data_IF_037322869117
#
_entry.id   IF_037322869117
#
_cell.length_a   1.000
_cell.length_b   1.000
_cell.length_c   1.000
_cell.angle_alpha   90.00
_cell.angle_beta   90.00
_cell.angle_gamma   90.00
#
_symmetry.space_group_name_H-M   'P 1'
#
loop_
_entity.id
_entity.type
_entity.pdbx_description
1 polymer ?
#
# COMPACT_ATOMS: atom_id res chain seq x y z
N UNK A 1 -10.20 5.71 -17.81
CA UNK A 1 -10.64 4.47 -16.67
C UNK A 1 -9.28 4.70 -15.20
N UNK A 2 -9.37 4.60 -14.46
CA UNK A 2 -8.16 4.77 -13.45
C UNK A 2 -8.51 2.72 -12.58
N UNK A 3 -7.24 2.37 -12.73
CA UNK A 3 -6.75 0.86 -12.28
C UNK A 3 -6.34 1.20 -11.06
N UNK A 4 -6.83 0.24 -9.86
CA UNK A 4 -6.78 0.08 -8.55
C UNK A 4 -5.65 -1.09 -8.33
N UNK A 5 -4.54 -0.72 -8.94
CA UNK A 5 -3.86 -2.03 -9.38
C UNK A 5 -3.49 -3.16 -7.88
N UNK A 6 -3.06 -2.36 -7.16
CA UNK A 6 -2.48 -3.61 -6.02
C UNK A 6 -3.61 -3.69 -4.48
N UNK A 7 -4.99 -3.76 -4.87
CA UNK A 7 -5.99 -4.18 -3.81
C UNK A 7 -6.37 -5.37 -3.47
N UNK A 8 -6.09 -6.22 -3.91
CA UNK A 8 -6.13 -7.41 -4.02
C UNK A 8 -4.93 -8.13 -3.03
N UNK A 9 -3.63 -8.05 -4.26
CA UNK A 9 -2.48 -8.05 -3.36
C UNK A 9 -0.89 -7.24 -3.64
N UNK A 10 -0.52 -6.98 -3.05
CA UNK A 10 0.85 -6.12 -3.48
C UNK A 10 1.95 -6.08 -4.13
N UNK A 11 1.07 -5.78 -5.42
CA UNK A 11 1.96 -5.74 -6.99
C UNK A 11 3.28 -5.11 -6.51
N UNK A 12 3.63 -3.83 -6.28
CA UNK A 12 4.96 -3.58 -5.90
C UNK A 12 6.14 -4.44 -5.25
N UNK A 13 5.15 -5.18 -4.19
CA UNK A 13 6.41 -5.50 -3.49
C UNK A 13 6.28 -7.36 -4.28
N UNK A 14 5.31 -8.08 -4.75
CA UNK A 14 5.53 -9.59 -5.38
C UNK A 14 5.13 -9.43 -6.90
N UNK A 15 5.16 -8.62 -7.67
CA UNK A 15 4.28 -9.04 -8.96
C UNK A 15 4.73 -7.80 -9.43
N UNK A 16 5.85 -7.21 -9.28
CA UNK A 16 6.24 -5.59 -10.17
C UNK A 16 6.78 -6.72 -11.49
N UNK A 17 7.58 -7.78 -11.39
CA UNK A 17 7.97 -7.72 -13.19
C UNK A 17 6.69 -7.93 -14.10
N UNK A 18 5.87 -9.16 -13.45
CA UNK A 18 4.49 -9.78 -14.04
C UNK A 18 3.77 -8.14 -14.44
N UNK A 19 3.78 -7.41 -13.70
CA UNK A 19 2.46 -5.77 -13.48
C UNK A 19 3.72 -5.33 -15.04
N UNK A 20 4.70 -5.22 -15.06
CA UNK A 20 5.43 -4.58 -15.90
C UNK A 20 5.55 -5.21 -17.33
N UNK A 21 5.06 -6.23 -17.62
CA UNK A 21 4.96 -7.19 -18.63
C UNK A 21 3.74 -7.05 -19.33
N UNK A 22 2.42 -6.78 -18.47
CA UNK A 22 1.18 -6.10 -18.94
C UNK A 22 1.10 -5.18 -19.44
N UNK A 23 2.03 -3.81 -18.89
CA UNK A 23 2.30 -2.59 -19.53
C UNK A 23 2.56 -2.77 -20.86
N UNK A 24 3.95 -3.34 -20.80
CA UNK A 24 4.33 -3.65 -22.08
C UNK A 24 3.30 -4.17 -23.15
N UNK A 25 2.44 -5.41 -23.00
CA UNK A 25 1.99 -5.98 -23.92
C UNK A 25 0.36 -5.03 -23.96
N UNK A 26 0.19 -3.93 -23.33
CA UNK A 26 -0.74 -2.61 -23.42
C UNK A 26 -2.36 -3.27 -22.99
N UNK A 27 -2.37 -4.45 -22.80
CA UNK A 27 -3.64 -5.15 -22.09
C UNK A 27 -3.86 -6.22 -21.02
N UNK A 28 -4.92 -6.13 -20.18
CA UNK A 28 -4.60 -7.55 -19.30
C UNK A 28 -6.20 -8.17 -19.62
N UNK A 29 -6.40 -9.68 -19.47
CA UNK A 29 -7.40 -10.38 -19.47
C UNK A 29 -7.60 -10.44 -17.66
N UNK A 30 -8.97 -10.03 -17.36
CA UNK A 30 -9.20 -10.30 -16.17
C UNK A 30 -10.57 -10.73 -15.73
N UNK A 31 -10.97 -11.72 -15.39
CA UNK A 31 -12.19 -12.38 -14.96
C UNK A 31 -12.92 -12.02 -14.14
N UNK A 32 -14.41 -11.68 -14.63
CA UNK A 32 -15.46 -10.92 -13.78
C UNK A 32 -15.25 -11.99 -12.50
N UNK A 33 -15.66 -11.22 -11.75
CA UNK A 33 -15.77 -11.79 -9.78
C UNK A 33 -17.27 -12.31 -9.98
N UNK A 34 -18.22 -11.81 -10.25
CA UNK A 34 -19.65 -12.58 -10.15
C UNK A 34 -19.96 -13.43 -11.31
N UNK A 35 -19.01 -13.75 -12.02
CA UNK A 35 -19.66 -14.68 -13.41
C UNK A 35 -17.46 -15.31 -13.88
N UNK A 36 -17.30 -16.31 -13.22
CA UNK A 36 -16.20 -16.59 -13.93
C UNK A 36 -16.32 -17.11 -15.04
N UNK A 37 -17.22 -17.64 -15.94
CA UNK A 37 -17.01 -17.75 -17.36
C UNK A 37 -17.01 -16.86 -17.97
N UNK A 38 -17.05 -15.55 -17.79
CA UNK A 38 -17.07 -14.04 -18.21
C UNK A 38 -15.34 -13.99 -18.18
N UNK A 39 -14.26 -13.37 -19.31
CA UNK A 39 -13.24 -13.24 -19.08
C UNK A 39 -13.12 -11.67 -20.23
N UNK A 40 -12.61 -10.85 -19.64
CA UNK A 40 -12.66 -9.48 -20.13
C UNK A 40 -11.23 -8.82 -20.50
N UNK A 41 -10.69 -8.29 -21.81
CA UNK A 41 -9.55 -7.31 -21.98
C UNK A 41 -9.45 -6.33 -21.42
N UNK A 42 -8.72 -5.56 -20.76
CA UNK A 42 -8.72 -4.51 -20.13
C UNK A 42 -7.52 -3.89 -21.14
N UNK A 43 -7.79 -2.42 -22.01
CA UNK A 43 -7.09 -2.12 -22.34
C UNK A 43 -6.25 -1.15 -21.30
N UNK A 44 -4.57 -1.29 -21.43
CA UNK A 44 -3.80 -0.52 -20.78
C UNK A 44 -3.07 0.78 -21.20
N UNK A 45 -3.28 1.02 -22.66
CA UNK A 45 -3.19 2.16 -23.04
C UNK A 45 -2.80 3.16 -22.42
N UNK A 46 -1.93 4.02 -22.76
CA UNK A 46 -1.62 5.48 -21.49
C UNK A 46 -3.04 6.85 -21.78
N UNK A 47 -3.07 6.30 -23.30
CA UNK A 47 -4.39 7.71 -23.57
C UNK A 47 -5.88 6.91 -22.99
N UNK A 48 -5.77 5.73 -22.56
CA UNK A 48 -7.45 5.08 -21.99
C UNK A 48 -7.32 4.93 -20.33
N UNK A 49 -5.93 4.63 -19.77
CA UNK A 49 -5.63 4.77 -18.31
C UNK A 49 -5.45 5.92 -17.81
N UNK A 50 -6.69 6.64 -16.86
CA UNK A 50 -6.41 7.93 -16.73
C UNK A 50 -5.25 8.14 -15.30
N UNK A 51 -5.81 7.12 -14.37
CA UNK A 51 -4.43 6.77 -13.40
C UNK A 51 -4.26 5.02 -13.06
N UNK A 52 -3.12 4.98 -12.39
CA UNK A 52 -2.79 3.66 -11.48
C UNK A 52 -2.52 3.84 -10.46
N UNK A 53 -3.02 3.27 -9.14
CA UNK A 53 -2.94 3.50 -8.06
C UNK A 53 -2.57 2.28 -7.29
N UNK A 54 -1.36 2.06 -6.93
CA UNK A 54 -0.98 0.98 -6.26
C UNK A 54 -0.72 1.41 -4.55
N UNK A 55 -0.84 0.07 -4.01
CA UNK A 55 -1.24 0.03 -2.41
C UNK A 55 -0.10 -1.26 -2.15
N UNK A 56 0.88 -0.90 -1.43
CA UNK A 56 2.55 -1.19 -0.73
C UNK A 56 2.62 -1.37 0.74
N UNK A 57 3.34 -1.99 0.64
CA UNK A 57 4.05 -2.08 2.33
C UNK A 57 5.83 -2.32 2.04
N UNK A 58 6.17 -2.30 0.54
CA UNK A 58 7.29 -2.67 0.56
C UNK A 58 7.55 -2.08 -1.38
N UNK A 59 7.64 -1.38 -1.38
CA UNK A 59 8.05 -0.96 -3.08
C UNK A 59 9.07 -1.20 -3.53
N UNK A 60 10.56 -1.61 -3.02
CA UNK A 60 11.61 -1.63 -3.27
C UNK A 60 11.73 -2.46 -4.85
N UNK A 61 10.51 -4.15 -5.08
CA UNK A 61 11.41 -4.23 -6.31
C UNK A 61 10.56 -3.39 -7.05
N UNK A 62 9.86 -2.92 -7.60
CA UNK A 62 9.60 -1.70 -8.36
C UNK A 62 10.13 -0.75 -8.37
N UNK A 63 11.06 0.19 -7.50
CA UNK A 63 11.46 1.39 -7.84
C UNK A 63 12.42 1.75 -8.66
N UNK A 64 13.37 0.18 -9.41
CA UNK A 64 14.60 0.02 -10.29
C UNK A 64 13.75 0.01 -11.47
N UNK A 65 12.36 0.35 -12.11
CA UNK A 65 11.98 -0.15 -13.53
C UNK A 65 10.14 1.18 -13.67
N UNK A 66 10.71 2.49 -12.38
CA UNK A 66 9.63 3.11 -12.41
C UNK A 66 9.53 4.08 -14.23
N UNK A 67 10.44 4.34 -14.32
CA UNK A 67 10.97 4.52 -15.74
C UNK A 67 9.51 4.07 -17.01
N UNK A 68 9.56 3.17 -16.60
CA UNK A 68 8.45 2.20 -17.54
C UNK A 68 7.03 2.99 -17.92
N UNK A 69 6.70 3.41 -16.93
CA UNK A 69 5.51 4.14 -15.97
C UNK A 69 5.50 5.66 -16.39
N UNK A 70 6.76 6.10 -17.11
CA UNK A 70 6.33 7.27 -17.67
C UNK A 70 5.30 7.74 -17.88
N UNK A 71 4.67 6.96 -19.15
CA UNK A 71 3.64 7.70 -19.79
C UNK A 71 2.29 7.67 -19.18
N UNK A 72 2.50 7.05 -17.98
CA UNK A 72 1.43 6.89 -17.05
C UNK A 72 1.07 7.61 -15.91
N UNK A 73 -0.04 8.32 -15.59
CA UNK A 73 -0.57 8.96 -14.40
C UNK A 73 -0.65 7.79 -13.46
N UNK A 74 0.19 7.82 -11.97
CA UNK A 74 0.44 6.79 -10.83
C UNK A 74 0.86 7.10 -9.34
N UNK A 75 0.08 6.60 -8.13
CA UNK A 75 0.26 6.89 -7.03
C UNK A 75 0.42 6.10 -6.10
N UNK A 76 0.98 6.06 -5.34
CA UNK A 76 1.43 4.90 -4.36
C UNK A 76 0.42 5.48 -2.89
N UNK A 77 -0.12 4.65 -2.75
CA UNK A 77 -0.50 4.37 -1.53
C UNK A 77 0.04 3.31 -0.53
N UNK A 78 1.14 4.01 0.35
CA UNK A 78 2.26 3.01 0.96
C UNK A 78 1.98 3.09 2.55
N UNK A 79 1.85 2.06 3.02
CA UNK A 79 1.60 1.90 4.23
C UNK A 79 2.57 1.34 5.16
N UNK A 80 2.85 2.04 5.86
CA UNK A 80 3.73 2.12 7.43
C UNK A 80 3.31 2.25 8.51
N UNK A 81 3.03 1.07 9.01
CA UNK A 81 2.36 1.24 10.37
C UNK A 81 3.02 1.31 11.72
N UNK A 82 3.25 1.26 12.95
CA UNK A 82 4.45 1.00 14.10
C UNK A 82 4.63 -0.45 14.33
N UNK A 83 3.68 -1.54 13.45
CA UNK A 83 3.30 -2.62 14.31
C UNK A 83 4.98 -3.68 14.21
N UNK A 84 5.44 -4.46 15.41
CA UNK A 84 6.19 -5.80 14.91
C UNK A 84 6.05 -6.55 14.48
N UNK A 85 6.87 -7.36 14.36
CA UNK A 85 6.60 -8.94 13.61
C UNK A 85 5.17 -9.78 14.32
N UNK A 86 5.36 -9.46 15.46
CA UNK A 86 4.20 -10.16 16.03
C UNK A 86 2.73 -9.82 15.34
N UNK A 87 2.47 -8.82 14.52
CA UNK A 87 1.58 -8.26 13.49
C UNK A 87 1.91 -8.37 12.43
N UNK A 88 3.28 -8.07 11.63
CA UNK A 88 3.77 -8.00 10.17
C UNK A 88 5.06 -8.69 10.11
N UNK A 89 5.11 -9.93 10.46
CA UNK A 89 6.11 -10.63 10.61
C UNK A 89 6.86 -10.78 8.80
N UNK A 90 6.32 -10.59 7.82
CA UNK A 90 6.98 -10.63 6.50
C UNK A 90 7.24 -9.17 6.16
N UNK A 91 7.08 -8.08 6.61
CA UNK A 91 7.70 -6.77 6.05
C UNK A 91 8.89 -6.27 6.69
N UNK A 92 10.19 -6.26 5.73
CA UNK A 92 11.34 -6.11 6.02
C UNK A 92 11.41 -4.70 7.42
N UNK A 93 12.63 -4.45 7.93
CA UNK A 93 12.79 -3.56 9.33
C UNK A 93 12.23 -2.24 8.82
N UNK A 94 11.24 -1.48 9.52
CA UNK A 94 10.94 -0.38 8.86
C UNK A 94 11.64 0.77 9.04
N UNK A 95 12.55 0.90 9.77
CA UNK A 95 13.83 1.91 10.45
C UNK A 95 14.96 1.52 9.31
N UNK A 96 15.54 1.04 8.96
CA UNK A 96 16.38 0.65 7.99
C UNK A 96 16.44 -0.10 6.66
N UNK A 97 15.26 -0.18 6.17
CA UNK A 97 14.27 -0.54 4.85
C UNK A 97 13.04 0.14 4.46
N UNK A 98 11.93 0.18 5.09
CA UNK A 98 10.66 0.53 4.73
C UNK A 98 10.78 2.02 4.68
N UNK A 99 11.24 2.90 5.42
CA UNK A 99 11.50 4.25 5.81
C UNK A 99 12.11 4.57 3.94
N UNK A 100 13.63 4.08 4.69
CA UNK A 100 14.45 4.80 2.99
C UNK A 100 13.93 4.42 1.89
N UNK A 101 13.34 3.16 2.01
CA UNK A 101 12.44 3.06 0.35
C UNK A 101 11.26 4.22 -0.13
N UNK A 102 10.53 4.52 1.46
CA UNK A 102 9.57 5.48 0.79
C UNK A 102 10.34 7.07 0.57
N UNK A 103 11.42 7.05 1.20
CA UNK A 103 12.18 8.92 0.82
C UNK A 103 12.41 8.15 -0.62
N UNK A 104 13.18 7.36 -0.62
CA UNK A 104 13.62 6.83 -2.06
C UNK A 104 12.50 7.16 -3.25
N UNK A 105 11.30 6.72 -3.02
CA UNK A 105 10.36 6.46 -3.71
C UNK A 105 9.34 8.09 -4.06
N UNK A 106 9.40 8.38 -2.82
CA UNK A 106 8.91 10.46 -2.77
C UNK A 106 10.09 11.04 -3.48
N UNK A 107 11.16 10.56 -3.43
CA UNK A 107 12.49 11.53 -4.57
C UNK A 107 11.92 11.74 -5.84
N UNK A 108 12.06 10.05 -6.28
CA UNK A 108 11.84 9.98 -7.81
C UNK A 108 10.59 10.38 -8.50
N UNK A 109 9.37 10.21 -7.82
CA UNK A 109 8.02 10.66 -8.19
C UNK A 109 7.63 12.01 -7.92
N UNK A 110 8.05 12.55 -6.58
CA UNK A 110 7.63 13.83 -5.78
C UNK A 110 6.57 13.34 -4.46
N UNK A 111 6.53 14.20 -3.40
CA UNK A 111 6.05 14.20 -2.59
C UNK A 111 4.21 13.67 -3.15
N UNK A 112 3.78 14.32 -3.02
CA UNK A 112 2.33 14.62 -3.99
C UNK A 112 2.03 13.32 -4.20
N UNK A 113 2.83 12.37 -4.70
CA UNK A 113 2.08 10.97 -5.59
C UNK A 113 2.81 9.83 -4.61
N UNK A 114 2.99 10.18 -3.58
CA UNK A 114 3.37 9.72 -2.38
C UNK A 114 2.45 9.48 -1.62
N UNK A 115 1.60 8.72 -0.94
CA UNK A 115 0.76 8.81 0.73
C UNK A 115 1.00 7.97 1.16
N UNK A 116 0.65 8.29 2.62
CA UNK A 116 1.70 7.80 3.65
C UNK A 116 0.15 6.77 4.30
N UNK A 117 0.07 5.38 4.49
CA UNK A 117 -1.25 5.17 5.28
C UNK A 117 -0.42 4.76 6.74
N UNK A 118 -1.03 5.15 7.66
CA UNK A 118 -1.04 4.93 9.00
C UNK A 118 -2.24 4.30 9.28
N UNK A 119 -2.62 2.98 8.60
CA UNK A 119 -3.62 2.51 8.27
C UNK A 119 -3.60 0.82 8.59
N UNK A 120 -4.71 0.09 9.32
CA UNK A 120 -5.65 0.33 10.03
C UNK A 120 -4.55 0.91 11.81
N UNK A 121 -5.20 1.45 12.32
CA UNK A 121 -4.68 1.73 14.24
C UNK A 121 -5.72 0.22 14.50
N UNK A 122 -4.70 -0.51 15.47
CA UNK A 122 -5.64 -1.15 16.59
C UNK A 122 -4.78 -0.75 17.81
N UNK A 123 -6.19 -1.06 18.51
CA UNK A 123 -5.46 -0.42 19.88
C UNK A 123 -5.75 -2.09 21.13
N UNK A 124 -4.17 -2.41 21.39
CA UNK A 124 -4.22 -3.44 22.78
C UNK A 124 -3.98 -2.93 23.75
N UNK A 125 -3.43 -3.86 24.95
CA UNK A 125 -2.50 -3.42 25.66
C UNK A 125 -0.86 -3.02 25.47
N UNK A 126 -0.19 -4.08 24.28
CA UNK A 126 0.85 -3.56 23.81
C UNK A 126 1.09 -2.43 22.60
N UNK A 127 0.21 -2.06 21.69
CA UNK A 127 -0.22 -0.73 20.55
C UNK A 127 -1.54 -0.26 21.51
N UNK A 128 -0.68 0.69 22.60
CA UNK A 128 -1.63 1.81 23.33
C UNK A 128 -1.89 3.24 22.63
N UNK A 129 -3.10 3.99 23.02
CA UNK A 129 -3.13 5.12 22.54
C UNK A 129 -1.84 5.66 22.20
N UNK A 130 -1.02 5.97 23.67
CA UNK A 130 0.51 6.70 23.87
C UNK A 130 1.51 5.94 22.86
N UNK A 131 1.24 4.83 22.79
CA UNK A 131 2.02 4.24 21.52
C UNK A 131 2.20 4.54 20.51
N UNK A 132 1.03 4.66 19.75
CA UNK A 132 0.71 4.78 18.65
C UNK A 132 1.00 6.80 18.39
N UNK A 133 0.82 7.33 19.45
CA UNK A 133 1.16 9.02 19.33
C UNK A 133 3.00 8.85 19.42
N UNK A 134 3.32 8.24 20.06
CA UNK A 134 4.76 8.34 19.89
C UNK A 134 5.33 7.69 18.71
N UNK A 135 4.79 6.74 18.01
CA UNK A 135 5.16 6.67 17.15
C UNK A 135 5.40 7.12 15.50
N UNK A 136 3.77 7.43 15.88
CA UNK A 136 3.12 8.73 14.52
C UNK A 136 4.04 9.48 14.33
N UNK A 137 4.23 9.99 15.84
CA UNK A 137 5.35 11.64 15.74
C UNK A 137 6.72 11.12 14.72
N UNK A 138 7.33 10.35 15.24
CA UNK A 138 8.73 9.39 15.07
C UNK A 138 8.30 9.33 13.50
N UNK A 139 7.59 8.26 12.80
CA UNK A 139 7.13 8.49 11.56
C UNK A 139 7.28 9.64 10.62
N UNK A 140 6.37 10.51 10.82
CA UNK A 140 6.02 11.87 10.56
C UNK A 140 7.18 12.37 10.54
N UNK A 141 7.90 12.85 11.56
CA UNK A 141 9.40 13.38 11.29
C UNK A 141 10.11 12.74 10.17
N UNK A 142 10.23 11.58 10.49
CA UNK A 142 11.20 10.82 9.43
C UNK A 142 10.37 11.38 7.77
N UNK A 143 9.23 11.00 7.79
CA UNK A 143 8.71 11.16 6.19
C UNK A 143 8.41 12.73 5.99
N UNK A 144 8.68 14.00 6.34
CA UNK A 144 8.28 14.87 6.47
C UNK A 144 9.36 15.87 5.36
N UNK A 145 8.34 16.32 4.92
CA UNK A 145 8.59 16.92 3.20
C UNK A 145 8.50 15.54 2.24
N UNK A 146 8.69 14.26 2.30
CA UNK A 146 8.81 13.20 1.65
C UNK A 146 7.22 12.74 1.52
N UNK A 147 6.15 13.30 1.78
CA UNK A 147 4.32 13.04 1.44
C UNK A 147 4.17 14.45 1.76
N UNK A 148 2.22 14.83 0.86
CA UNK A 148 1.92 15.47 1.74
C UNK A 148 0.45 15.15 2.14
N UNK A 149 0.55 13.89 2.03
CA UNK A 149 -1.17 13.38 3.00
C UNK A 149 -0.96 12.13 3.85
N UNK A 150 -1.22 11.87 4.90
CA UNK A 150 -1.41 10.71 5.67
C UNK A 150 -2.89 10.21 5.83
N UNK A 151 -3.13 9.00 5.47
CA UNK A 151 -4.21 8.44 5.65
C UNK A 151 -4.49 7.29 7.19
N UNK A 152 -5.28 7.60 8.42
CA UNK A 152 -5.80 7.13 8.97
C UNK A 152 -6.87 6.47 9.46
N UNK A 153 -7.20 5.02 9.77
CA UNK A 153 -8.04 4.54 9.84
C UNK A 153 -7.99 3.44 10.98
N UNK A 154 -9.11 3.22 11.58
CA UNK A 154 -9.46 2.12 12.77
C UNK A 154 -9.70 1.20 12.41
N UNK A 155 -9.12 -0.19 12.90
CA UNK A 155 -9.55 -1.49 12.41
C UNK A 155 -11.06 -1.57 12.97
N UNK A 156 -12.29 -1.99 11.90
CA UNK A 156 -13.49 -2.30 11.75
C UNK A 156 -13.57 -4.22 12.09
N UNK A 157 -13.64 -4.41 13.32
CA UNK A 157 -13.72 -5.57 14.00
C UNK A 157 -15.29 -6.34 13.53
N UNK A 158 -16.63 -5.34 12.95
CA UNK A 158 -17.54 -5.97 12.85
C UNK A 158 -17.42 -6.80 11.22
N UNK A 159 -16.53 -6.00 10.39
CA UNK A 159 -16.24 -6.39 9.06
C UNK A 159 -15.57 -7.99 9.08
N UNK A 160 -16.53 -8.52 8.63
CA UNK A 160 -16.80 -10.14 8.15
C UNK A 160 -15.28 -10.41 8.24
N UNK A 161 -14.46 -9.88 7.07
CA UNK A 161 -13.33 -10.45 6.85
C UNK A 161 -11.82 -10.57 7.67
N UNK A 162 -11.90 -9.79 8.88
CA UNK A 162 -11.55 -9.46 10.20
C UNK A 162 -11.63 -10.02 11.25
N UNK A 163 -12.55 -10.42 11.33
CA UNK A 163 -13.46 -10.83 12.74
C UNK A 163 -12.30 -12.03 13.32
N UNK A 164 -12.50 -13.00 12.28
CA UNK A 164 -11.65 -14.07 13.01
C UNK A 164 -10.30 -13.45 13.53
N UNK A 165 -9.20 -12.88 12.75
CA UNK A 165 -7.86 -12.34 12.79
C UNK A 165 -8.11 -11.42 14.36
N UNK A 166 -8.95 -10.49 14.03
CA UNK A 166 -9.40 -9.63 15.08
C UNK A 166 -9.30 -10.49 17.17
N UNK A 167 -9.51 -11.39 16.76
CA UNK A 167 -9.77 -12.51 18.51
C UNK A 167 -8.55 -12.60 18.68
N UNK A 168 -6.98 -13.04 17.70
CA UNK A 168 -6.31 -13.15 18.23
C UNK A 168 -5.19 -11.91 18.74
N UNK A 169 -5.44 -10.57 18.27
CA UNK A 169 -5.41 -9.45 18.65
C UNK A 169 -5.45 -8.47 19.87
N UNK A 170 -6.58 -9.08 20.50
CA UNK A 170 -6.96 -8.84 22.08
C UNK A 170 -7.46 -7.30 21.68
N UNK A 171 -8.12 -6.80 20.86
CA UNK A 171 -8.40 -5.61 20.73
C UNK A 171 -9.02 -5.01 21.99
N UNK A 172 -8.97 -3.77 22.33
CA UNK A 172 -9.58 -2.78 23.12
C UNK A 172 -10.46 -2.09 22.03
N UNK A 173 -11.73 -1.37 22.60
CA UNK A 173 -12.66 -0.39 22.32
C UNK A 173 -11.65 1.14 22.43
N UNK A 174 -11.66 1.68 21.39
CA UNK A 174 -11.86 2.76 21.50
C UNK A 174 -12.73 3.94 22.60
N UNK A 175 -12.56 3.93 23.59
CA UNK A 175 -13.29 5.18 24.77
C UNK A 175 -12.94 6.53 24.67
#
# INVERSE_FOLDING_TARGET
>A
MIISASRRTDIPAYYSNWFYNIIQEGSVLIRNPFNRRQIYAIDLSPDKVLGIVFWTKNPLPMLARLDELRDYKYYFQFTITPYGKDIEPNIPDKKDVIIPAFKRLSEKIGADRVIWRYDPILINSRYSVDYHLRAFEKIAFELRARTRRVTISFIDTKYRGVKSNAKALALSRFS
#
